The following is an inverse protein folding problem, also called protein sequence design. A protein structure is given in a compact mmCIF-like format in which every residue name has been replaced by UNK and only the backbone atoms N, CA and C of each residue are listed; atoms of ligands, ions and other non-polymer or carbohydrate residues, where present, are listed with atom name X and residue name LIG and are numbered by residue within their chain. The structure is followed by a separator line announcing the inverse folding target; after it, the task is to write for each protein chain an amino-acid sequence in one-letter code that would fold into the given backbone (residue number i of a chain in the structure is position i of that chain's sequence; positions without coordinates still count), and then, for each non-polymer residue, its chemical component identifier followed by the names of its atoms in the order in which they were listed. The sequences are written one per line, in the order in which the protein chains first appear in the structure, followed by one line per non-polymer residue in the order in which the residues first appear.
data_IF_153541172071
#
_entry.id   IF_153541172071
#
_cell.length_a   1.000
_cell.length_b   1.000
_cell.length_c   1.000
_cell.angle_alpha   90.00
_cell.angle_beta   90.00
_cell.angle_gamma   90.00
#
_symmetry.space_group_name_H-M   'P 1'
#
loop_
_entity.id
_entity.type
_entity.pdbx_description
1 polymer ?
#
# COMPACT_ATOMS: atom_id res chain seq x y z
N UNK A 1 -5.14 41.27 -2.29
CA UNK A 1 -5.03 40.13 -1.81
C UNK A 1 -5.20 39.06 -3.27
N UNK A 2 -4.11 39.04 -3.58
CA UNK A 2 -4.55 38.26 -5.21
C UNK A 2 -5.40 36.81 -4.87
N UNK A 3 -5.89 36.08 -5.29
CA UNK A 3 -6.99 34.91 -4.95
C UNK A 3 -6.10 33.87 -6.00
N UNK A 4 -5.15 33.45 -5.80
CA UNK A 4 -4.39 32.42 -6.62
C UNK A 4 -5.74 31.14 -6.75
N UNK A 5 -6.39 31.01 -7.73
CA UNK A 5 -7.29 30.06 -8.33
C UNK A 5 -5.82 28.89 -8.56
N UNK A 6 -5.54 27.98 -7.82
CA UNK A 6 -5.22 26.99 -8.23
C UNK A 6 -5.66 25.98 -8.65
N UNK A 7 -6.02 25.66 -9.88
CA UNK A 7 -6.52 24.81 -10.75
C UNK A 7 -5.53 23.70 -10.54
N UNK A 8 -5.05 22.78 -9.82
CA UNK A 8 -4.19 21.67 -9.57
C UNK A 8 -5.70 20.73 -11.05
N UNK A 9 -4.67 20.11 -12.09
CA UNK A 9 -5.01 19.72 -12.83
C UNK A 9 -4.58 18.21 -12.01
N UNK A 10 -5.64 17.96 -11.39
CA UNK A 10 -5.84 16.60 -10.69
C UNK A 10 -5.41 15.67 -12.07
N UNK A 11 -3.92 14.86 -11.50
CA UNK A 11 -3.22 14.01 -12.26
C UNK A 11 -4.45 12.31 -12.12
N UNK A 12 -5.53 12.77 -12.50
CA UNK A 12 -6.44 11.81 -12.03
C UNK A 12 -6.72 10.16 -12.62
N UNK A 13 -6.19 9.23 -11.76
CA UNK A 13 -6.89 7.53 -11.64
C UNK A 13 -8.24 7.58 -12.71
N UNK A 14 -8.44 6.87 -13.16
CA UNK A 14 -9.89 6.86 -13.21
C UNK A 14 -10.71 6.98 -12.31
N UNK A 15 -11.69 7.64 -12.48
CA UNK A 15 -12.58 8.49 -11.66
C UNK A 15 -13.74 6.89 -11.18
N UNK A 16 -13.74 5.99 -11.79
CA UNK A 16 -14.73 4.84 -11.75
C UNK A 16 -14.27 3.83 -10.37
N UNK A 17 -12.67 4.02 -10.22
CA UNK A 17 -11.63 3.77 -9.45
C UNK A 17 -12.28 4.46 -7.66
N UNK A 18 -12.95 5.32 -7.55
CA UNK A 18 -12.79 5.85 -6.96
C UNK A 18 -14.03 5.91 -5.91
N UNK A 19 -13.92 4.98 -5.21
CA UNK A 19 -15.01 4.57 -4.47
C UNK A 19 -14.54 4.52 -2.79
N UNK A 20 -15.44 5.32 -1.87
CA UNK A 20 -15.48 5.29 -0.65
C UNK A 20 -16.34 3.82 0.26
N UNK A 21 -15.84 3.28 0.83
CA UNK A 21 -16.45 2.18 2.03
C UNK A 21 -16.41 2.60 3.46
N UNK A 22 -17.01 1.76 4.08
CA UNK A 22 -16.55 1.61 5.65
C UNK A 22 -16.51 0.37 6.14
N UNK A 23 -15.16 0.19 6.82
CA UNK A 23 -14.42 -1.19 6.78
C UNK A 23 -14.16 -1.06 8.36
N UNK A 24 -14.30 -2.36 9.28
CA UNK A 24 -13.45 -2.21 10.61
C UNK A 24 -12.25 -2.85 9.90
N UNK A 25 -11.21 -2.60 11.08
CA UNK A 25 -9.78 -3.29 10.92
C UNK A 25 -10.16 -4.64 11.47
N UNK A 26 -9.76 -5.53 10.70
CA UNK A 26 -9.47 -6.74 10.96
C UNK A 26 -8.57 -7.25 12.32
N UNK A 27 -8.11 -6.61 12.61
CA UNK A 27 -6.55 -6.88 13.92
C UNK A 27 -6.87 -5.62 14.99
N UNK A 28 -6.63 -6.29 16.06
CA UNK A 28 -5.86 -4.94 17.11
C UNK A 28 -5.37 -6.32 18.36
N UNK A 29 -5.03 -5.06 19.66
CA UNK A 29 -4.43 -5.32 21.09
C UNK A 29 -5.82 -5.70 21.61
N UNK A 30 -5.22 -6.85 22.26
CA UNK A 30 -6.16 -7.26 23.58
C UNK A 30 -5.05 -7.77 24.99
N UNK A 31 -5.53 -7.46 25.94
CA UNK A 31 -4.57 -8.01 27.42
C UNK A 31 -4.82 -9.04 27.79
N UNK A 32 -3.79 -10.17 28.46
CA UNK A 32 -4.39 -11.18 29.02
C UNK A 32 -4.93 -10.28 30.48
N UNK A 33 -5.36 -11.40 31.65
CA UNK A 33 -5.33 -10.97 32.94
C UNK A 33 -4.02 -10.22 33.78
N UNK A 34 -2.70 -10.63 33.17
CA UNK A 34 -2.00 -10.30 33.85
C UNK A 34 -1.21 -9.08 33.21
N UNK A 35 -1.81 -8.73 32.07
CA UNK A 35 -1.53 -7.83 31.31
C UNK A 35 -0.44 -7.42 29.84
N UNK A 36 -0.32 -8.77 29.75
CA UNK A 36 0.56 -9.23 28.54
C UNK A 36 -0.04 -8.73 27.59
N UNK A 37 -0.26 -7.89 26.44
CA UNK A 37 -0.30 -7.79 24.80
C UNK A 37 -0.84 -9.11 24.11
N UNK A 38 -1.44 -8.93 23.46
CA UNK A 38 -2.02 -9.86 22.54
C UNK A 38 -2.34 -9.91 21.26
N UNK A 39 -2.13 -9.79 20.02
CA UNK A 39 -2.61 -9.47 18.86
C UNK A 39 -3.72 -10.54 18.45
N UNK A 40 -5.06 -9.99 18.32
CA UNK A 40 -6.22 -10.63 17.95
C UNK A 40 -7.08 -10.52 16.91
N UNK A 41 -7.27 -11.37 15.85
CA UNK A 41 -7.91 -10.93 14.82
C UNK A 41 -9.36 -10.89 15.03
N UNK A 42 -9.94 -10.64 13.27
CA UNK A 42 -11.39 -11.20 13.36
C UNK A 42 -11.06 -12.50 12.57
N UNK A 43 -11.93 -13.34 12.86
CA UNK A 43 -12.26 -14.47 12.13
C UNK A 43 -12.67 -14.87 10.51
N UNK A 44 -11.50 -16.13 10.13
CA UNK A 44 -11.59 -15.93 8.70
C UNK A 44 -10.86 -14.59 7.69
N UNK A 45 -10.30 -13.88 8.67
CA UNK A 45 -9.46 -12.92 7.96
C UNK A 45 -7.96 -13.59 7.29
N UNK A 46 -7.40 -12.80 6.21
CA UNK A 46 -6.41 -13.12 5.71
C UNK A 46 -5.02 -12.78 6.62
N UNK A 47 -4.22 -13.03 7.31
CA UNK A 47 -3.89 -13.06 7.98
C UNK A 47 -2.07 -12.07 7.18
N UNK A 48 -1.74 -11.16 7.70
CA UNK A 48 -0.64 -10.65 6.92
C UNK A 48 0.71 -10.59 7.81
N UNK A 49 0.54 -10.35 9.27
CA UNK A 49 1.78 -10.59 10.54
C UNK A 49 0.99 -12.01 11.25
N UNK A 50 2.13 -11.95 12.63
CA UNK A 50 1.95 -13.50 13.16
C UNK A 50 3.15 -13.69 13.44
N UNK A 51 3.02 -15.23 13.63
CA UNK A 51 4.04 -16.62 13.71
C UNK A 51 4.58 -16.49 12.42
N UNK A 52 5.91 -16.81 12.45
CA UNK A 52 6.58 -16.87 10.73
C UNK A 52 5.51 -18.24 9.13
N UNK A 53 5.32 -18.14 8.65
CA UNK A 53 4.71 -19.12 7.50
C UNK A 53 4.40 -18.88 6.51
N UNK A 54 5.20 -19.79 5.65
CA UNK A 54 4.71 -19.19 4.21
C UNK A 54 3.08 -18.68 3.73
N UNK A 55 2.16 -18.89 4.76
CA UNK A 55 1.07 -18.91 4.32
C UNK A 55 0.88 -17.04 4.85
N UNK A 56 1.73 -16.11 5.25
CA UNK A 56 1.78 -14.75 5.05
C UNK A 56 2.63 -14.30 4.33
N UNK A 57 3.95 -15.23 4.04
CA UNK A 57 4.81 -14.83 2.61
C UNK A 57 3.73 -15.19 1.16
N UNK A 58 2.85 -16.05 0.92
CA UNK A 58 2.27 -15.70 -0.02
C UNK A 58 1.01 -14.75 0.02
N UNK A 59 0.49 -14.69 1.29
CA UNK A 59 -0.87 -13.46 1.34
C UNK A 59 -0.14 -12.02 1.07
N UNK A 60 1.26 -11.66 1.40
CA UNK A 60 1.89 -10.42 0.63
C UNK A 60 2.17 -10.34 -0.42
N UNK A 61 2.78 -11.85 -1.06
CA UNK A 61 3.09 -11.64 -2.54
C UNK A 61 1.66 -11.55 -3.61
N UNK A 62 0.61 -12.36 -2.84
CA UNK A 62 -0.96 -11.77 -3.57
C UNK A 62 -1.61 -10.72 -3.81
N UNK A 63 -1.30 -10.14 -2.53
CA UNK A 63 -1.90 -8.26 -2.26
C UNK A 63 -0.49 -7.80 -3.01
N UNK A 64 0.25 -7.86 -3.31
CA UNK A 64 1.40 -6.95 -4.16
C UNK A 64 1.42 -7.44 -5.35
N UNK A 65 0.65 -8.99 -5.70
CA UNK A 65 1.18 -9.02 -7.26
C UNK A 65 0.35 -7.94 -8.57
N UNK A 66 1.19 -7.51 -9.31
CA UNK A 66 0.55 -6.97 -10.52
C UNK A 66 0.75 -5.64 -10.39
N UNK A 67 1.43 -5.14 -8.90
CA UNK A 67 1.24 -3.87 -9.01
C UNK A 67 2.03 -3.07 -10.00
N UNK A 68 2.78 -3.21 -11.10
CA UNK A 68 3.27 -2.80 -12.14
C UNK A 68 2.41 -3.53 -13.43
N UNK A 69 2.30 -2.15 -14.14
CA UNK A 69 1.41 -2.88 -15.52
C UNK A 69 2.15 -1.64 -17.10
N UNK A 70 2.02 -1.85 -17.95
CA UNK A 70 2.35 -1.27 -19.12
C UNK A 70 1.34 0.12 -19.58
N UNK A 71 1.86 1.32 -19.51
CA UNK A 71 1.20 2.14 -19.74
C UNK A 71 1.80 3.31 -21.32
N UNK A 72 0.30 3.26 -21.88
CA UNK A 72 0.71 3.55 -23.20
C UNK A 72 0.97 5.04 -23.08
N UNK A 73 2.24 5.05 -24.56
CA UNK A 73 3.11 6.29 -24.34
C UNK A 73 1.95 8.00 -23.98
N UNK A 74 0.94 7.78 -25.16
CA UNK A 74 -0.05 9.06 -24.62
C UNK A 74 0.03 9.36 -23.39
N UNK A 75 -0.83 8.09 -22.57
CA UNK A 75 -0.88 8.06 -20.96
C UNK A 75 0.33 8.39 -20.42
N UNK A 76 1.34 8.15 -20.70
CA UNK A 76 2.93 8.51 -20.26
C UNK A 76 2.81 10.09 -20.25
N UNK A 77 3.19 10.73 -21.10
CA UNK A 77 3.03 12.13 -21.74
C UNK A 77 1.92 12.84 -21.17
N UNK A 78 0.82 12.43 -20.75
CA UNK A 78 -0.10 13.27 -20.14
C UNK A 78 0.35 13.07 -18.21
N UNK A 79 0.79 12.15 -18.11
CA UNK A 79 0.90 11.63 -16.74
C UNK A 79 2.60 12.64 -16.59
N UNK A 80 3.53 12.58 -17.26
CA UNK A 80 4.60 12.28 -16.34
C UNK A 80 5.10 14.04 -16.75
N UNK A 81 4.37 14.85 -18.13
CA UNK A 81 4.49 15.71 -18.95
C UNK A 81 5.83 15.81 -19.73
N UNK A 82 6.95 16.78 -20.31
CA UNK A 82 7.99 16.96 -20.70
C UNK A 82 9.00 15.90 -20.57
N UNK A 83 8.94 15.12 -19.40
CA UNK A 83 9.70 14.73 -19.24
C UNK A 83 9.87 13.20 -19.25
N UNK A 84 8.35 12.98 -19.70
CA UNK A 84 8.35 11.32 -19.74
C UNK A 84 8.86 10.21 -20.16
N UNK A 85 9.99 10.84 -21.59
CA UNK A 85 11.06 9.76 -21.50
C UNK A 85 11.52 9.60 -20.98
N UNK A 86 11.87 10.21 -19.76
CA UNK A 86 13.27 10.21 -18.52
C UNK A 86 12.91 8.49 -18.07
N UNK A 87 11.07 8.20 -18.28
CA UNK A 87 10.74 7.15 -17.22
C UNK A 87 10.25 6.36 -18.43
N UNK A 88 10.83 6.08 -19.52
CA UNK A 88 10.98 4.85 -20.76
C UNK A 88 11.75 3.26 -19.42
N UNK A 89 10.89 2.43 -19.61
CA UNK A 89 11.50 0.95 -19.06
C UNK A 89 12.04 0.62 -20.58
N UNK A 90 13.54 0.32 -19.44
CA UNK A 90 14.55 0.19 -20.83
C UNK A 90 14.77 -1.50 -20.82
N UNK A 91 14.15 -2.30 -20.02
CA UNK A 91 13.65 -3.85 -19.95
C UNK A 91 12.69 -4.36 -20.66
N UNK A 92 11.51 -3.72 -20.08
CA UNK A 92 10.59 -4.38 -20.96
C UNK A 92 10.05 -3.18 -22.01
N UNK A 93 10.41 -2.66 -22.48
CA UNK A 93 9.79 -1.46 -23.58
C UNK A 93 8.80 -0.73 -23.13
N UNK A 94 8.56 0.42 -23.57
CA UNK A 94 7.64 1.29 -23.51
C UNK A 94 7.65 1.97 -21.91
N UNK A 95 6.84 1.93 -21.37
CA UNK A 95 6.48 2.72 -20.46
C UNK A 95 5.73 1.72 -19.28
N UNK A 96 6.24 2.27 -17.63
CA UNK A 96 5.71 0.93 -16.44
C UNK A 96 5.25 2.02 -15.45
N UNK A 97 4.30 1.93 -14.93
CA UNK A 97 3.51 2.39 -14.17
C UNK A 97 2.50 1.95 -12.86
N UNK A 98 2.57 2.05 -11.67
CA UNK A 98 0.87 1.48 -10.77
C UNK A 98 0.65 2.14 -9.46
N UNK A 99 0.16 2.09 -9.10
CA UNK A 99 -0.30 2.79 -8.15
C UNK A 99 0.76 2.78 -6.75
N UNK A 100 0.51 3.92 -6.17
CA UNK A 100 1.84 4.12 -4.99
C UNK A 100 1.46 3.48 -4.34
N UNK A 101 0.21 2.71 -3.49
CA UNK A 101 -0.48 2.12 -2.70
C UNK A 101 0.16 0.73 -2.51
N UNK A 102 0.61 0.39 -3.52
CA UNK A 102 1.22 -1.22 -4.05
C UNK A 102 2.73 -0.95 -3.91
N UNK A 103 3.30 -0.05 -4.07
CA UNK A 103 5.12 0.52 -3.82
C UNK A 103 5.18 0.26 -2.07
N UNK A 104 3.65 1.35 -1.67
CA UNK A 104 4.16 1.26 -0.01
C UNK A 104 3.58 -0.27 0.64
N UNK A 105 2.73 -1.22 -0.12
CA UNK A 105 2.48 -2.16 0.64
C UNK A 105 3.58 -3.24 0.45
N UNK A 106 4.52 -2.87 -0.68
CA UNK A 106 5.61 -3.38 -0.94
C UNK A 106 6.72 -3.09 0.13
N UNK A 107 7.30 -1.96 0.43
CA UNK A 107 8.10 -1.34 1.04
C UNK A 107 7.85 -1.60 2.68
N UNK A 108 6.53 -1.92 3.19
CA UNK A 108 5.56 -2.29 4.38
C UNK A 108 6.42 -3.86 4.90
N UNK A 109 5.90 -4.76 3.32
CA UNK A 109 6.31 -6.43 3.77
C UNK A 109 7.73 -6.47 4.00
N UNK A 110 9.05 -5.28 3.37
CA UNK A 110 10.54 -5.52 3.63
C UNK A 110 10.49 -4.64 4.58
N UNK A 111 9.99 -3.96 5.48
CA UNK A 111 10.07 -3.94 7.21
C UNK A 111 9.77 -4.88 7.45
N UNK A 112 8.58 -5.67 7.35
CA UNK A 112 7.96 -7.05 7.99
C UNK A 112 9.21 -7.86 8.42
N UNK A 113 9.55 -8.07 6.83
CA UNK A 113 10.57 -8.81 6.69
C UNK A 113 12.43 -8.53 7.98
N UNK A 114 12.60 -7.33 7.63
CA UNK A 114 13.55 -7.07 8.18
C UNK A 114 13.34 -7.21 9.23
N UNK A 115 12.37 -7.50 10.55
CA UNK A 115 12.06 -7.62 11.83
C UNK A 115 12.47 -9.43 12.30
N UNK A 116 12.64 -10.02 10.86
CA UNK A 116 13.12 -11.60 11.02
C UNK A 116 14.37 -11.57 10.32
N UNK A 117 15.96 -11.08 10.74
CA UNK A 117 16.79 -11.01 10.01
C UNK A 117 17.34 -12.90 9.87
N UNK A 118 17.09 -13.39 10.81
CA UNK A 118 17.16 -15.20 11.02
C UNK A 118 16.61 -15.57 9.81
N UNK A 119 15.86 -14.88 9.73
CA UNK A 119 14.51 -15.89 8.76
C UNK A 119 14.91 -15.52 7.73
N UNK A 120 14.78 -14.35 7.35
CA UNK A 120 14.77 -13.74 5.81
C UNK A 120 16.27 -12.79 5.23
N UNK A 121 16.70 -13.57 4.52
CA UNK A 121 17.54 -13.10 3.47
C UNK A 121 17.74 -11.96 2.99
N UNK A 122 17.58 -10.51 3.38
CA UNK A 122 17.42 -9.65 2.74
C UNK A 122 18.71 -8.86 1.92
N UNK A 123 18.78 -8.82 0.37
CA UNK A 123 20.12 -8.48 0.12
C UNK A 123 20.22 -7.04 0.28
N UNK A 124 21.45 -6.75 -0.75
CA UNK A 124 22.32 -5.63 -0.22
C UNK A 124 21.75 -4.34 -0.64
N UNK A 125 20.44 -4.37 -1.71
CA UNK A 125 20.04 -2.99 -2.50
C UNK A 125 18.59 -2.92 -0.75
N UNK A 126 18.13 -4.03 -0.18
CA UNK A 126 17.19 -3.84 0.67
C UNK A 126 17.90 -3.51 2.10
N UNK A 127 19.18 -3.19 2.01
CA UNK A 127 19.38 -2.76 3.61
C UNK A 127 18.85 -1.09 4.71
N UNK A 128 19.47 -1.09 5.34
CA UNK A 128 19.35 0.05 6.48
C UNK A 128 19.03 1.32 5.43
N UNK A 129 19.33 1.60 4.35
CA UNK A 129 19.55 2.57 3.96
C UNK A 129 18.17 2.79 3.22
N UNK A 130 18.14 1.82 2.40
CA UNK A 130 16.48 1.51 2.19
C UNK A 130 15.44 1.08 2.69
N UNK A 131 15.84 0.70 3.96
CA UNK A 131 14.59 0.84 5.30
C UNK A 131 13.79 1.72 5.56
N UNK A 132 15.04 3.09 5.87
CA UNK A 132 15.04 4.56 6.22
C UNK A 132 14.04 4.70 5.26
N UNK A 133 14.60 4.70 3.54
CA UNK A 133 13.50 5.30 2.73
C UNK A 133 12.21 4.74 2.65
N UNK A 134 12.07 3.58 2.83
CA UNK A 134 10.56 3.06 3.07
C UNK A 134 9.82 3.06 4.08
N UNK A 135 10.41 3.57 5.52
CA UNK A 135 9.55 3.90 6.81
C UNK A 135 9.44 5.26 6.23
N UNK A 136 9.99 6.27 5.56
CA UNK A 136 9.58 7.71 5.11
C UNK A 136 8.45 7.92 4.02
N UNK A 137 8.95 6.84 3.35
CA UNK A 137 7.87 6.78 1.64
C UNK A 137 6.10 6.46 2.40
N UNK A 138 6.18 5.53 3.48
CA UNK A 138 4.82 4.99 4.56
C UNK A 138 4.39 6.01 5.19
N UNK A 139 4.83 6.58 5.85
CA UNK A 139 4.84 7.96 6.82
C UNK A 139 4.31 9.19 6.08
N UNK A 140 4.80 9.80 4.39
CA UNK A 140 4.28 10.31 3.73
C UNK A 140 2.91 10.34 3.30
N UNK A 141 3.07 9.25 2.55
CA UNK A 141 1.92 8.47 2.03
C UNK A 141 0.17 8.57 3.31
N UNK A 142 0.76 8.11 4.56
CA UNK A 142 -0.38 7.87 5.61
C UNK A 142 -0.72 9.67 6.26
N UNK A 143 0.55 10.67 5.94
CA UNK A 143 -0.13 12.12 5.95
C UNK A 143 -1.28 12.13 5.04
N UNK A 144 -0.51 12.30 3.50
CA UNK A 144 -1.68 12.26 2.42
C UNK A 144 -2.91 11.66 2.44
N UNK A 145 -2.86 10.56 3.08
CA UNK A 145 -4.49 10.01 3.20
C UNK A 145 -5.09 9.85 3.93
N UNK A 146 -4.47 10.89 5.05
CA UNK A 146 -4.60 10.72 6.14
C UNK A 146 -6.50 10.07 6.44
N UNK A 147 -6.43 9.15 7.54
CA UNK A 147 -8.03 9.65 8.19
C UNK A 147 -8.74 10.00 8.80
N UNK A 148 -9.79 10.74 8.92
CA UNK A 148 -10.12 11.55 10.05
C UNK A 148 -11.06 10.90 10.87
N UNK A 149 -11.06 9.74 11.11
CA UNK A 149 -11.65 8.79 12.48
C UNK A 149 -11.56 9.18 13.52
N UNK A 150 -11.74 9.27 14.21
CA UNK A 150 -11.39 9.70 15.97
C UNK A 150 -11.38 8.14 16.18
N UNK A 151 -10.29 7.52 16.71
CA UNK A 151 -10.15 6.60 17.76
C UNK A 151 -10.44 6.80 18.90
N UNK A 152 -11.28 6.04 19.68
CA UNK A 152 -11.61 6.12 21.29
C UNK A 152 -10.52 5.38 21.59
N UNK A 153 -10.46 5.68 23.04
CA UNK A 153 -9.37 5.00 24.37
C UNK A 153 -10.70 4.77 25.04
N UNK A 154 -9.83 3.23 25.60
CA UNK A 154 -10.41 2.69 26.79
C UNK A 154 -9.54 2.22 27.92
N UNK A 155 -10.20 2.10 29.29
CA UNK A 155 -9.28 1.64 30.63
C UNK A 155 -9.32 0.34 30.42
N UNK A 156 -8.05 0.12 30.60
CA UNK A 156 -7.72 -1.77 30.57
C UNK A 156 -7.13 -1.65 31.87
N UNK A 157 -8.31 -2.48 32.89
CA UNK A 157 -8.05 -2.66 34.72
C UNK A 157 -6.61 -3.56 34.19
N UNK A 158 -5.91 -4.65 33.27
CA UNK A 158 -4.98 -5.41 33.65
C UNK A 158 -3.66 -4.65 33.68
N UNK A 159 -3.71 -3.72 32.57
CA UNK A 159 -2.55 -2.73 32.84
C UNK A 159 -2.70 -1.38 33.27
N UNK A 160 -3.86 -0.96 33.64
CA UNK A 160 -4.11 0.22 34.53
C UNK A 160 -4.03 1.64 33.82
N UNK A 161 -4.20 1.48 32.46
CA UNK A 161 -4.17 2.76 31.73
C UNK A 161 -5.17 2.50 30.38
N UNK A 162 -5.17 3.62 30.03
CA UNK A 162 -6.30 3.73 28.79
C UNK A 162 -5.68 3.63 27.36
N UNK A 163 -6.13 2.20 26.81
CA UNK A 163 -5.16 1.91 25.16
C UNK A 163 -6.36 2.28 24.24
N UNK A 164 -5.86 2.60 22.94
CA UNK A 164 -6.33 2.51 22.18
C UNK A 164 -7.35 1.60 21.49
N UNK A 165 -8.77 1.63 20.93
CA UNK A 165 -9.46 1.18 20.49
C UNK A 165 -9.76 0.53 19.03
N UNK A 166 -8.08 -0.05 18.61
CA UNK A 166 -8.02 0.01 17.23
C UNK A 166 -9.11 -0.19 16.13
N UNK A 167 -10.58 -1.16 16.39
CA UNK A 167 -10.99 -1.95 15.92
C UNK A 167 -12.55 -0.95 15.59
N UNK A 168 -12.20 -0.11 15.51
CA UNK A 168 -13.40 0.73 14.95
C UNK A 168 -13.47 1.17 13.76
N UNK A 169 -14.57 1.65 13.30
CA UNK A 169 -15.11 1.54 11.69
C UNK A 169 -14.46 2.75 10.98
N UNK A 170 -13.98 2.58 9.78
CA UNK A 170 -13.21 3.23 9.27
C UNK A 170 -13.90 3.75 8.19
N UNK A 171 -14.06 5.36 7.68
CA UNK A 171 -14.08 5.29 6.48
C UNK A 171 -12.73 5.60 5.22
N UNK A 172 -12.79 4.31 4.16
CA UNK A 172 -11.93 4.75 3.56
C UNK A 172 -12.02 4.12 2.25
N UNK A 173 -11.14 4.57 0.97
CA UNK A 173 -11.23 4.21 0.17
C UNK A 173 -11.07 2.77 -0.18
N UNK A 174 -11.75 2.38 -1.34
CA UNK A 174 -12.07 0.40 -1.72
C UNK A 174 -11.00 0.42 -2.28
N UNK A 175 -10.20 -0.24 -1.32
CA UNK A 175 -9.20 -0.64 -1.64
C UNK A 175 -9.25 -2.05 -3.39
N UNK A 176 -10.28 -2.83 -3.12
CA UNK A 176 -10.71 -3.92 -4.00
C UNK A 176 -11.12 -3.33 -5.34
N UNK A 177 -11.35 -2.05 -5.47
CA UNK A 177 -11.66 -1.68 -6.65
C UNK A 177 -10.19 -1.28 -7.94
N UNK A 178 -9.41 -0.80 -6.53
CA UNK A 178 -8.13 -0.15 -6.54
C UNK A 178 -7.14 -1.48 -7.40
N UNK A 179 -7.28 -2.73 -6.70
CA UNK A 179 -6.62 -4.14 -7.06
C UNK A 179 -7.06 -4.38 -7.83
N UNK A 180 -8.41 -4.17 -8.41
CA UNK A 180 -9.41 -4.99 -9.50
C UNK A 180 -8.62 -4.74 -10.54
N UNK A 181 -8.69 -3.10 -10.68
CA UNK A 181 -8.45 -2.38 -12.30
C UNK A 181 -6.81 -2.63 -11.91
N UNK A 182 -5.74 -2.54 -10.84
CA UNK A 182 -4.67 -2.86 -11.24
C UNK A 182 -4.24 -4.19 -11.65
N UNK A 183 -5.20 -4.85 -11.42
CA UNK A 183 -4.67 -6.80 -11.85
C UNK A 183 -5.29 -6.98 -13.56
N UNK A 184 -6.56 -6.07 -14.05
CA UNK A 184 -7.25 -5.66 -15.51
C UNK A 184 -6.17 -5.22 -16.16
N UNK A 185 -5.28 -4.51 -15.61
CA UNK A 185 -3.90 -4.01 -16.38
C UNK A 185 -3.07 -4.51 -16.66
N UNK A 186 -3.10 -5.04 -15.51
CA UNK A 186 -1.34 -6.29 -15.44
C UNK A 186 -1.53 -7.46 -16.12
N UNK A 187 -2.38 -7.70 -16.04
CA UNK A 187 -3.06 -9.26 -16.91
C UNK A 187 -4.53 -9.79 -17.14
N UNK A 188 -5.55 -8.85 -17.45
CA UNK A 188 -6.66 -8.68 -17.78
C UNK A 188 -7.05 -8.31 -19.17
N UNK A 189 -8.04 -7.46 -19.14
CA UNK A 189 -8.74 -6.92 -20.39
C UNK A 189 -8.61 -5.48 -21.01
N UNK A 190 -8.01 -4.86 -19.62
CA UNK A 190 -7.33 -3.64 -19.96
C UNK A 190 -5.78 -3.36 -20.35
N UNK A 191 -5.45 -4.46 -20.48
CA UNK A 191 -4.02 -4.76 -20.66
C UNK A 191 -3.44 -3.84 -21.67
N UNK A 192 -2.45 -2.64 -21.41
CA UNK A 192 -2.00 -2.16 -22.79
C UNK A 192 -0.55 -2.88 -23.71
N UNK A 193 -0.65 -3.28 -24.28
CA UNK A 193 0.56 -4.24 -25.13
C UNK A 193 1.92 -3.43 -25.49
N UNK A 194 2.76 -3.86 -24.86
CA UNK A 194 4.13 -3.25 -25.11
C UNK A 194 4.51 -3.24 -26.89
N UNK A 195 4.99 -2.31 -27.13
CA UNK A 195 5.53 -2.24 -28.35
C UNK A 195 7.05 -2.96 -28.16
N UNK A 196 7.00 -4.13 -28.93
CA UNK A 196 8.20 -4.94 -29.09
C UNK A 196 9.47 -4.15 -29.00
N UNK A 197 10.20 -4.41 -28.05
CA UNK A 197 12.15 -3.97 -27.77
C UNK A 197 12.46 -3.59 -29.03
N UNK A 198 11.92 -2.15 -29.57
CA UNK A 198 13.14 -1.68 -30.41
C UNK A 198 13.62 -0.26 -30.30
N UNK A 199 14.84 -0.68 -29.86
CA UNK A 199 15.84 1.02 -29.57
C UNK A 199 15.09 2.21 -30.38
#
# INVERSE_FOLDING_TARGET
MQNISTSFTVRRVPKEIVKIEQLQYTSGIEFTDNGLPQLVYSPGEVLYVGELSPAIDKAWDELIKGRYFSISENKAKELWGEKYKDYRDRIDGGFTGGFDVFHILHYLNHIRMALHPDYYNLDSLHGLVHQLHCIDHIRQSLQYSASITISPTRFRPSIRHNYVESKQLQTCQNFGSIRQFAWERYNGTLAVPRKDGGD
#
